data_IF_168410531355
#
_entry.id   IF_168410531355
#
_cell.length_a   1.000
_cell.length_b   1.000
_cell.length_c   1.000
_cell.angle_alpha   90.00
_cell.angle_beta   90.00
_cell.angle_gamma   90.00
#
_symmetry.space_group_name_H-M   'P 1'
#
loop_
_entity.id
_entity.type
_entity.pdbx_description
1 polymer ?
#
# COMPACT_ATOMS: atom_id res chain seq x y z
N UNK A 1 -19.13 7.89 -5.82
CA UNK A 1 -18.45 6.87 -5.35
C UNK A 1 -17.51 7.29 -3.79
N UNK A 2 -17.03 7.96 -3.39
CA UNK A 2 -16.69 8.20 -2.15
C UNK A 2 -17.51 8.78 -1.02
N UNK A 3 -18.69 9.11 -1.46
CA UNK A 3 -19.87 9.33 -0.72
C UNK A 3 -20.68 8.06 -0.65
N UNK A 4 -21.12 7.41 -1.77
CA UNK A 4 -21.99 6.01 -1.45
C UNK A 4 -21.10 4.97 -0.63
N UNK A 5 -19.71 5.38 -0.37
CA UNK A 5 -18.71 4.68 0.41
C UNK A 5 -18.95 5.23 1.97
N UNK A 6 -18.54 6.09 1.85
CA UNK A 6 -18.68 7.00 2.96
C UNK A 6 -19.70 6.88 3.62
N UNK A 7 -21.39 6.52 3.24
CA UNK A 7 -22.62 6.66 4.13
C UNK A 7 -22.74 4.64 4.23
N UNK A 8 -21.67 4.01 4.54
CA UNK A 8 -21.92 2.68 4.50
C UNK A 8 -20.64 2.26 5.67
N UNK A 9 -19.74 3.16 6.23
CA UNK A 9 -18.75 3.43 7.08
C UNK A 9 -19.22 4.18 8.48
N UNK A 10 -20.04 5.26 7.82
CA UNK A 10 -19.76 6.20 8.79
C UNK A 10 -21.32 5.51 9.58
N UNK A 11 -21.30 5.96 10.98
CA UNK A 11 -21.99 6.38 12.14
C UNK A 11 -23.49 6.86 11.72
N UNK A 12 -23.00 8.74 11.08
CA UNK A 12 -24.19 9.38 10.61
C UNK A 12 -23.64 10.04 9.70
N UNK A 13 -24.47 11.55 9.21
CA UNK A 13 -23.83 12.32 8.19
C UNK A 13 -22.95 13.48 8.14
N UNK A 14 -22.68 14.01 9.51
CA UNK A 14 -21.10 14.74 10.13
C UNK A 14 -20.01 13.87 9.68
N UNK A 15 -19.94 12.56 10.27
CA UNK A 15 -19.10 11.45 10.10
C UNK A 15 -18.74 10.90 8.64
N UNK A 16 -19.63 10.46 7.81
CA UNK A 16 -20.14 10.53 6.00
C UNK A 16 -19.12 11.77 5.35
N UNK A 17 -19.87 13.10 5.94
CA UNK A 17 -19.22 13.73 4.95
C UNK A 17 -17.19 14.53 5.78
N UNK A 18 -17.04 14.11 6.80
CA UNK A 18 -15.46 13.79 6.70
C UNK A 18 -14.59 12.81 6.71
N UNK A 19 -15.51 11.86 6.13
CA UNK A 19 -14.93 10.55 5.61
C UNK A 19 -14.53 10.85 4.08
N UNK A 20 -15.83 11.80 3.25
CA UNK A 20 -15.45 11.87 1.73
C UNK A 20 -14.32 13.55 1.92
N UNK A 21 -14.59 14.02 2.71
CA UNK A 21 -13.37 15.20 2.70
C UNK A 21 -12.21 14.93 2.80
N UNK A 22 -11.50 13.89 3.53
CA UNK A 22 -10.36 13.07 3.74
C UNK A 22 -10.30 12.02 2.10
N UNK A 23 -11.40 11.72 2.26
CA UNK A 23 -11.05 10.39 0.70
C UNK A 23 -10.63 11.52 -0.63
N UNK A 24 -11.33 13.07 -0.33
CA UNK A 24 -10.53 13.48 -1.53
C UNK A 24 -9.32 14.25 -1.67
N UNK A 25 -9.09 14.74 -0.35
CA UNK A 25 -7.90 14.89 -0.05
C UNK A 25 -6.77 13.64 -0.40
N UNK A 26 -6.83 12.58 0.21
CA UNK A 26 -6.67 11.78 0.11
C UNK A 26 -5.90 11.25 -1.53
N UNK A 27 -7.43 11.08 -2.06
CA UNK A 27 -7.03 10.86 -3.52
C UNK A 27 -6.32 11.68 -4.75
N UNK A 28 -6.15 13.18 -4.39
CA UNK A 28 -5.41 13.97 -5.27
C UNK A 28 -6.20 14.08 -6.27
N UNK A 29 -7.62 14.09 -6.92
CA UNK A 29 -7.54 13.61 -8.22
C UNK A 29 -8.27 14.85 -8.62
N UNK A 30 -8.49 16.10 -7.66
CA UNK A 30 -8.75 17.37 -8.48
C UNK A 30 -10.21 17.45 -8.84
N UNK A 31 -10.27 18.24 -9.79
CA UNK A 31 -11.73 18.56 -10.64
C UNK A 31 -12.32 17.18 -11.15
N UNK A 32 -11.23 16.10 -11.33
CA UNK A 32 -11.29 14.68 -11.74
C UNK A 32 -11.95 14.35 -11.38
N UNK A 33 -12.51 14.11 -9.84
CA UNK A 33 -13.38 14.20 -9.38
C UNK A 33 -14.64 13.93 -9.15
N UNK A 34 -14.96 14.86 -10.54
CA UNK A 34 -16.24 15.15 -11.20
C UNK A 34 -16.56 14.02 -12.41
N UNK A 35 -15.74 13.61 -12.92
CA UNK A 35 -16.07 12.63 -13.96
C UNK A 35 -16.29 11.17 -13.31
N UNK A 36 -16.77 10.29 -14.42
CA UNK A 36 -17.42 9.07 -14.19
C UNK A 36 -16.10 8.51 -14.32
N UNK A 37 -15.89 7.41 -13.32
CA UNK A 37 -15.15 6.75 -12.74
C UNK A 37 -14.54 5.62 -14.02
N UNK A 38 -15.63 5.28 -15.18
CA UNK A 38 -15.59 4.59 -15.98
C UNK A 38 -14.09 5.27 -17.26
N UNK A 39 -13.90 6.58 -16.94
CA UNK A 39 -13.37 7.42 -17.46
C UNK A 39 -12.09 7.36 -16.80
N UNK A 40 -11.81 6.89 -15.48
CA UNK A 40 -10.40 6.92 -14.99
C UNK A 40 -9.40 6.11 -15.47
N UNK A 41 -8.12 6.48 -15.23
CA UNK A 41 -6.85 5.91 -15.75
C UNK A 41 -6.66 4.78 -14.26
N UNK A 42 -5.46 3.78 -15.13
CA UNK A 42 -5.38 2.77 -13.54
C UNK A 42 -5.22 3.26 -12.22
N UNK A 43 -4.03 4.49 -12.73
CA UNK A 43 -3.49 4.89 -11.45
C UNK A 43 -4.94 5.59 -10.74
N UNK A 44 -5.69 6.98 -11.27
CA UNK A 44 -6.69 7.51 -10.94
C UNK A 44 -7.63 6.72 -10.21
N UNK A 45 -7.64 5.30 -10.58
CA UNK A 45 -8.73 4.67 -10.00
C UNK A 45 -8.12 3.57 -8.79
N UNK A 46 -6.87 3.68 -8.90
CA UNK A 46 -6.07 3.17 -7.98
C UNK A 46 -5.60 4.30 -7.01
N UNK A 47 -5.64 5.25 -6.86
CA UNK A 47 -5.78 6.70 -5.95
C UNK A 47 -7.17 6.81 -5.43
N UNK A 48 -8.06 6.53 -5.86
CA UNK A 48 -9.49 6.68 -5.39
C UNK A 48 -9.86 5.13 -4.36
N UNK A 49 -9.13 3.79 -4.97
CA UNK A 49 -9.64 2.81 -4.01
C UNK A 49 -8.34 2.88 -2.51
N UNK A 50 -7.51 3.71 -2.28
CA UNK A 50 -6.60 3.94 -1.40
C UNK A 50 -7.41 4.65 -0.76
N UNK A 51 -7.54 6.03 -0.99
CA UNK A 51 -8.23 6.75 -0.57
C UNK A 51 -9.95 6.39 0.64
N UNK A 52 -10.32 5.76 -0.56
CA UNK A 52 -11.50 4.92 0.24
C UNK A 52 -11.19 3.53 1.49
N UNK A 53 -10.14 2.94 1.32
CA UNK A 53 -9.77 2.41 2.34
C UNK A 53 -8.92 3.17 3.32
N UNK A 54 -8.68 3.66 3.43
CA UNK A 54 -7.98 4.75 4.45
C UNK A 54 -8.94 6.11 4.74
N UNK A 55 -9.83 6.76 4.03
CA UNK A 55 -10.82 7.68 4.71
C UNK A 55 -11.67 7.50 5.71
N UNK A 56 -11.79 6.59 6.27
CA UNK A 56 -12.20 5.94 7.83
C UNK A 56 -11.07 6.22 9.12
N UNK A 57 -10.16 6.34 8.48
CA UNK A 57 -8.79 6.32 9.55
C UNK A 57 -8.76 4.80 10.29
N UNK A 58 -8.71 3.71 9.83
CA UNK A 58 -8.79 2.26 10.13
C UNK A 58 -7.36 2.55 10.73
N UNK A 59 -7.18 1.67 12.24
CA UNK A 59 -6.27 1.36 12.88
C UNK A 59 -5.11 0.98 11.99
N UNK A 60 -5.83 -0.26 11.36
CA UNK A 60 -4.57 -0.84 9.94
C UNK A 60 -5.38 -0.72 9.38
N UNK A 61 -4.84 -0.41 7.80
CA UNK A 61 -4.92 -0.33 6.96
C UNK A 61 -4.21 -1.38 5.81
N UNK A 62 -5.04 -2.50 5.32
CA UNK A 62 -4.48 -3.74 4.55
C UNK A 62 -4.49 -3.67 2.96
N UNK A 63 -3.41 -3.44 2.12
CA UNK A 63 -3.39 -3.23 1.10
C UNK A 63 -2.76 -4.30 -0.26
N UNK A 64 -2.92 -5.12 -0.51
CA UNK A 64 -2.85 -6.02 -1.46
C UNK A 64 -2.37 -5.49 -2.98
N UNK A 65 -1.23 -5.34 -3.64
CA UNK A 65 -0.09 -5.54 -4.41
C UNK A 65 -0.97 -3.86 -4.93
N UNK A 66 -0.59 -2.79 -4.02
CA UNK A 66 -1.22 -1.18 -4.10
C UNK A 66 -0.54 -0.78 -5.72
N UNK A 67 0.46 -0.88 -6.24
CA UNK A 67 1.12 -0.66 -7.37
C UNK A 67 0.97 -1.48 -8.54
N UNK A 68 0.19 -2.51 -8.17
CA UNK A 68 0.44 -3.86 -9.43
C UNK A 68 -0.45 -2.92 -10.50
N UNK A 69 0.70 -3.25 -11.80
CA UNK A 69 -0.09 -2.61 -12.89
C UNK A 69 -0.32 -1.50 -13.51
N UNK A 70 0.61 -0.41 -12.32
CA UNK A 70 0.96 0.93 -13.12
C UNK A 70 2.08 1.13 -13.40
N UNK A 71 2.01 2.07 -14.16
CA UNK A 71 3.18 2.70 -14.72
C UNK A 71 4.39 3.37 -13.84
N UNK A 72 5.55 3.37 -13.77
CA UNK A 72 6.48 3.69 -12.95
C UNK A 72 5.97 4.78 -11.85
N UNK A 73 5.42 6.32 -12.97
CA UNK A 73 5.24 7.74 -12.39
C UNK A 73 3.77 7.40 -11.55
N UNK A 74 2.72 6.55 -11.70
CA UNK A 74 1.68 6.21 -10.83
C UNK A 74 1.98 5.48 -9.45
N UNK A 75 3.07 4.46 -9.60
CA UNK A 75 3.44 3.54 -9.12
C UNK A 75 4.48 4.61 -8.14
N UNK A 76 4.96 5.05 -8.32
CA UNK A 76 5.75 6.24 -6.94
C UNK A 76 4.83 7.14 -6.40
N UNK A 77 3.78 7.67 -7.07
CA UNK A 77 2.80 8.34 -6.39
C UNK A 77 1.83 7.69 -5.66
N UNK A 78 1.54 6.16 -5.88
CA UNK A 78 1.11 5.48 -4.93
C UNK A 78 1.95 5.08 -3.33
N UNK A 79 3.70 4.91 -3.87
CA UNK A 79 4.08 4.53 -2.63
C UNK A 79 4.16 6.28 -1.85
N UNK A 80 4.64 6.95 -2.42
CA UNK A 80 4.65 8.48 -1.90
C UNK A 80 3.42 8.60 -0.47
N UNK A 81 2.37 8.40 -1.24
CA UNK A 81 0.67 8.47 -0.59
C UNK A 81 0.84 7.73 0.67
N UNK A 82 1.32 6.66 0.67
CA UNK A 82 1.63 5.40 1.33
C UNK A 82 2.74 5.90 2.41
N UNK A 83 3.65 6.25 2.42
CA UNK A 83 4.85 6.94 3.04
C UNK A 83 4.57 8.25 3.72
N UNK A 84 3.65 9.08 3.15
CA UNK A 84 2.88 9.99 3.88
C UNK A 84 2.09 9.71 4.72
N UNK A 85 1.31 8.92 5.10
CA UNK A 85 0.30 8.65 5.68
C UNK A 85 0.99 7.34 6.91
N UNK A 86 2.13 6.79 6.38
CA UNK A 86 2.40 6.47 7.37
C UNK A 86 3.48 7.12 8.68
N UNK A 87 3.95 8.54 8.11
CA UNK A 87 4.65 9.22 8.77
C UNK A 87 3.44 10.05 9.64
N UNK A 88 2.20 10.18 9.27
CA UNK A 88 1.02 10.49 9.97
C UNK A 88 0.70 9.94 10.94
N UNK A 89 1.30 8.52 10.82
CA UNK A 89 1.07 7.81 12.38
C UNK A 89 0.08 6.45 11.88
N UNK A 90 -0.16 6.41 10.58
CA UNK A 90 -1.03 5.33 10.19
C UNK A 90 -0.23 3.96 9.56
N UNK A 91 -0.69 3.04 10.21
CA UNK A 91 -0.34 1.45 9.87
C UNK A 91 -0.89 1.00 8.78
N UNK A 92 -0.04 0.33 8.29
CA UNK A 92 0.05 -0.47 7.09
C UNK A 92 0.63 -2.00 7.36
N UNK A 93 -0.21 -2.86 6.72
CA UNK A 93 -0.09 -4.01 6.05
C UNK A 93 -0.18 -4.21 4.29
N UNK A 94 0.95 -4.05 4.06
CA UNK A 94 1.02 -4.09 2.46
C UNK A 94 1.70 -5.45 1.94
N UNK A 95 1.11 -6.35 1.12
CA UNK A 95 1.70 -7.54 0.30
C UNK A 95 2.30 -6.69 -0.98
N UNK A 96 3.36 -7.13 -1.74
CA UNK A 96 4.11 -6.70 -2.99
C UNK A 96 4.97 -7.65 -3.42
N UNK A 97 5.02 -8.00 -5.09
CA UNK A 97 6.15 -9.07 -5.21
C UNK A 97 7.16 -8.14 -5.85
N UNK A 98 7.05 -7.17 -5.83
CA UNK A 98 7.99 -6.20 -6.58
C UNK A 98 8.96 -5.54 -4.90
N UNK A 99 10.65 -6.09 -4.58
CA UNK A 99 11.55 -5.78 -4.46
C UNK A 99 11.45 -4.60 -3.79
N UNK A 100 11.71 -3.60 -4.98
CA UNK A 100 12.15 -2.53 -4.45
C UNK A 100 10.87 -1.68 -4.30
N UNK A 101 9.41 -1.96 -4.16
CA UNK A 101 8.31 -1.21 -3.86
C UNK A 101 8.66 -1.37 -2.19
N UNK A 102 8.18 -2.84 -1.50
CA UNK A 102 8.91 -2.91 -0.59
C UNK A 102 9.56 -2.37 0.26
N UNK A 103 11.24 -2.60 -0.34
CA UNK A 103 12.47 -1.52 0.31
C UNK A 103 12.34 -0.05 0.81
N UNK A 104 11.39 0.28 -0.46
CA UNK A 104 10.69 1.54 -0.53
C UNK A 104 10.14 2.43 0.86
N UNK A 105 9.03 1.31 0.88
CA UNK A 105 7.60 1.90 1.51
C UNK A 105 7.51 1.26 3.02
N UNK A 106 8.01 -0.31 3.47
CA UNK A 106 8.39 -1.03 4.26
C UNK A 106 9.06 -0.18 5.79
N UNK A 107 8.97 -0.45 6.51
CA UNK A 107 9.74 -0.57 7.84
C UNK A 107 10.15 -1.70 8.53
N UNK A 108 9.23 -2.81 7.87
CA UNK A 108 9.55 -4.28 8.28
C UNK A 108 9.17 -5.04 7.31
N UNK A 109 9.51 -6.19 6.74
CA UNK A 109 9.37 -6.92 5.81
C UNK A 109 8.80 -8.35 6.90
N UNK A 110 8.23 -9.05 5.97
CA UNK A 110 7.91 -10.55 6.41
C UNK A 110 8.52 -11.03 4.72
N UNK A 111 8.88 -12.22 4.66
CA UNK A 111 9.44 -12.78 3.75
C UNK A 111 8.38 -14.09 3.94
N UNK A 112 7.83 -14.47 2.96
CA UNK A 112 6.43 -15.99 3.03
C UNK A 112 6.85 -16.25 1.68
N UNK A 113 6.94 -18.20 1.73
CA UNK A 113 7.21 -19.37 0.70
C UNK A 113 6.65 -19.89 0.95
N UNK A 114 5.77 -20.84 -0.01
CA UNK A 114 4.89 -21.79 0.30
C UNK A 114 4.03 -21.80 0.99
N UNK A 115 3.17 -20.61 1.86
CA UNK A 115 2.46 -20.70 2.99
C UNK A 115 3.20 -20.22 4.26
N UNK A 116 4.42 -20.77 4.45
CA UNK A 116 5.57 -20.23 5.06
C UNK A 116 6.07 -18.95 5.69
N UNK A 117 6.06 -18.28 6.94
CA UNK A 117 6.65 -16.76 7.20
C UNK A 117 8.26 -17.62 7.24
N UNK A 118 8.93 -17.37 6.38
CA UNK A 118 10.03 -17.70 6.26
C UNK A 118 11.57 -16.50 7.49
N UNK A 119 11.20 -15.41 7.63
CA UNK A 119 11.89 -14.41 7.99
C UNK A 119 10.99 -13.25 8.09
N UNK A 120 11.41 -12.36 9.16
CA UNK A 120 11.06 -11.17 9.63
C UNK A 120 12.19 -10.23 9.66
N UNK A 121 12.26 -8.75 9.62
CA UNK A 121 13.06 -7.87 9.81
C UNK A 121 13.07 -6.78 9.33
N UNK A 122 14.04 -5.23 9.81
CA UNK A 122 14.02 -4.42 8.95
C UNK A 122 14.88 -4.57 7.11
N UNK A 123 14.64 -4.14 6.36
CA UNK A 123 15.36 -4.53 5.18
C UNK A 123 16.67 -4.03 4.98
N UNK A 124 17.48 -3.30 6.00
CA UNK A 124 18.84 -3.08 5.83
C UNK A 124 19.48 -3.80 6.64
N UNK A 125 18.86 -4.84 7.72
CA UNK A 125 19.10 -5.94 8.57
C UNK A 125 18.96 -7.53 8.01
N UNK A 126 17.96 -7.49 7.61
CA UNK A 126 18.29 -8.83 6.76
C UNK A 126 19.08 -8.78 4.99
N UNK A 127 19.68 -7.57 4.86
CA UNK A 127 20.42 -7.40 3.46
C UNK A 127 21.70 -7.61 4.05
N UNK A 128 22.41 -7.20 5.76
CA UNK A 128 23.54 -6.93 6.43
C UNK A 128 23.72 -8.99 6.57
N UNK A 129 22.30 -9.31 7.16
CA UNK A 129 22.08 -10.61 7.68
C UNK A 129 22.77 -12.08 6.69
N UNK A 130 21.82 -11.37 5.37
CA UNK A 130 22.28 -12.29 4.29
C UNK A 130 23.38 -12.01 3.39
N UNK A 131 24.00 -10.88 4.00
CA UNK A 131 25.42 -10.56 2.63
C UNK A 131 24.89 -9.85 1.58
N UNK A 132 23.43 -9.43 1.35
CA UNK A 132 22.80 -9.69 0.09
C UNK A 132 23.44 -8.40 -0.27
N UNK A 133 23.19 -7.82 -1.68
CA UNK A 133 22.94 -6.76 -2.02
C UNK A 133 21.35 -5.61 -1.86
N UNK A 134 20.46 -6.14 -2.00
CA UNK A 134 19.15 -5.86 -2.12
C UNK A 134 18.04 -7.04 -1.68
N UNK A 135 17.09 -6.36 -1.26
CA UNK A 135 16.18 -7.50 -0.34
C UNK A 135 15.68 -8.55 -1.86
N UNK A 136 15.97 -8.20 -3.03
CA UNK A 136 15.77 -9.31 -3.77
C UNK A 136 16.94 -10.55 -3.62
N UNK A 137 17.86 -10.00 -3.45
CA UNK A 137 19.04 -11.34 -3.31
C UNK A 137 18.37 -11.75 -1.92
N UNK A 138 18.06 -10.96 -0.72
CA UNK A 138 17.74 -11.65 0.76
C UNK A 138 16.60 -12.87 -0.07
N UNK A 139 15.84 -12.35 -0.44
CA UNK A 139 14.40 -13.49 -0.92
C UNK A 139 14.81 -14.50 -1.37
N UNK A 140 15.64 -14.57 -2.23
CA UNK A 140 16.40 -16.01 -3.14
C UNK A 140 17.24 -16.91 -2.01
N UNK A 141 17.86 -16.06 -1.57
CA UNK A 141 18.71 -17.14 -0.77
C UNK A 141 17.84 -17.51 0.96
N UNK A 142 16.77 -16.83 1.06
CA UNK A 142 15.86 -17.59 1.79
C UNK A 142 15.25 -18.34 1.69
N UNK A 143 14.95 -18.39 0.10
CA UNK A 143 13.95 -19.13 -0.28
C UNK A 143 14.67 -20.73 -0.88
N UNK A 144 16.21 -20.24 -1.21
CA UNK A 144 16.83 -21.39 -1.63
C UNK A 144 18.02 -22.75 -0.26
N UNK A 145 17.59 -21.88 0.59
CA UNK A 145 18.40 -22.32 1.91
C UNK A 145 17.59 -23.75 2.25
N UNK A 146 15.88 -23.62 1.99
CA UNK A 146 14.77 -24.42 2.19
C UNK A 146 14.84 -25.36 1.08
N UNK A 147 15.36 -25.00 0.35
CA UNK A 147 15.10 -26.22 -0.99
C UNK A 147 16.20 -27.31 -1.22
N UNK A 148 17.06 -26.94 0.07
CA UNK A 148 18.55 -27.58 0.12
C UNK A 148 18.09 -28.83 1.03
N UNK A 149 17.34 -28.41 1.85
CA UNK A 149 17.02 -29.45 3.23
C UNK A 149 15.75 -30.05 3.37
#
# INVERSE_FOLDING_TARGET
>A
YLEFMASIYADNGEQAYEFVKRGCEICELGDRLNDKISNYSRGMARKLLLARAIMPLPALAILDEPTSGLDIINALEIRRMIRKLASEGMSFLLSSHNMLEIEYVSDRVGIIAKGELLEVGKPAELIEKYGAQNLEEVFERVVLDREVL
#
